data_IF_123241086114
#
_entry.id   IF_123241086114
#
_cell.length_a   1.000
_cell.length_b   1.000
_cell.length_c   1.000
_cell.angle_alpha   90.00
_cell.angle_beta   90.00
_cell.angle_gamma   90.00
#
_symmetry.space_group_name_H-M   'P 1'
#
loop_
_entity.id
_entity.type
_entity.pdbx_description
1 polymer ?
#
# COMPACT_ATOMS: atom_id res chain seq x y z
N UNK A 1 1.80 20.85 2.57
CA UNK A 1 2.97 20.99 1.92
C UNK A 1 3.44 19.91 0.90
N UNK A 2 4.63 19.25 2.20
CA UNK A 2 5.24 17.94 1.48
C UNK A 2 3.83 16.75 1.53
N UNK A 3 2.96 16.63 2.61
CA UNK A 3 2.13 15.38 2.65
C UNK A 3 0.99 15.29 1.91
N UNK A 4 0.63 16.69 1.15
CA UNK A 4 -0.20 16.93 0.06
C UNK A 4 -0.03 16.73 -1.29
N UNK A 5 1.25 17.24 -1.42
CA UNK A 5 2.27 16.74 -2.73
C UNK A 5 2.25 15.23 -3.30
N UNK A 6 2.57 14.21 -1.87
CA UNK A 6 2.71 13.27 -1.77
C UNK A 6 1.28 12.13 -2.29
N UNK A 7 0.34 12.54 -1.17
CA UNK A 7 -1.27 12.24 -1.81
C UNK A 7 -1.40 12.69 -3.31
N UNK A 8 -1.37 13.97 -3.62
CA UNK A 8 -1.50 14.14 -5.16
C UNK A 8 -0.59 13.52 -6.12
N UNK A 9 0.39 13.32 -6.13
CA UNK A 9 1.55 12.52 -6.72
C UNK A 9 1.47 11.24 -7.06
N UNK A 10 0.54 10.28 -5.73
CA UNK A 10 0.38 8.64 -5.78
C UNK A 10 -0.81 8.83 -6.47
N UNK A 11 -1.78 9.95 -6.70
CA UNK A 11 -3.19 10.26 -6.93
C UNK A 11 -3.18 10.22 -8.19
N UNK A 12 -1.94 10.81 -8.92
CA UNK A 12 -1.77 11.10 -10.54
C UNK A 12 -1.25 9.80 -11.12
N UNK A 13 -0.70 8.77 -9.96
CA UNK A 13 0.09 7.36 -10.89
C UNK A 13 1.31 7.43 -10.21
N UNK A 14 1.95 8.04 -9.83
CA UNK A 14 3.62 7.98 -9.03
C UNK A 14 3.50 6.59 -8.68
N UNK A 15 4.21 5.77 -8.89
CA UNK A 15 4.76 4.78 -8.24
C UNK A 15 5.34 5.20 -7.15
N UNK A 16 5.89 5.98 -6.67
CA UNK A 16 6.82 6.27 -5.34
C UNK A 16 7.02 7.31 -4.84
N UNK A 17 6.79 8.50 -3.83
CA UNK A 17 7.01 9.03 -3.08
C UNK A 17 8.47 9.75 -2.00
N UNK A 18 9.25 10.39 -2.56
CA UNK A 18 10.08 10.19 -1.49
C UNK A 18 10.05 11.92 -0.11
N UNK A 19 9.65 11.76 0.70
CA UNK A 19 9.48 12.87 1.57
C UNK A 19 11.20 13.72 1.65
N UNK A 20 11.47 15.02 1.50
CA UNK A 20 12.60 15.36 1.54
C UNK A 20 12.22 15.98 3.42
N UNK A 21 13.79 15.92 4.23
CA UNK A 21 14.73 14.76 3.96
C UNK A 21 14.93 13.50 3.75
N UNK A 22 15.81 12.92 2.65
CA UNK A 22 15.86 11.48 3.01
C UNK A 22 17.16 10.86 2.72
N UNK A 23 17.07 9.64 3.17
CA UNK A 23 18.80 8.97 3.05
C UNK A 23 18.75 8.73 1.87
N UNK A 24 19.94 8.27 1.68
CA UNK A 24 20.58 7.46 0.41
C UNK A 24 19.82 5.57 0.54
N UNK A 25 19.51 5.09 1.92
CA UNK A 25 18.71 3.75 1.22
C UNK A 25 16.86 4.15 1.26
N UNK A 26 16.44 5.26 1.51
CA UNK A 26 15.63 5.26 1.27
C UNK A 26 15.19 5.42 -0.47
N UNK A 27 15.88 6.09 -0.71
CA UNK A 27 16.53 6.51 -2.38
C UNK A 27 16.40 5.08 -2.78
N UNK A 28 17.55 4.11 -2.44
CA UNK A 28 18.18 3.27 -3.57
C UNK A 28 16.81 2.36 -3.61
N UNK A 29 15.76 2.15 -2.20
CA UNK A 29 14.55 1.00 -1.88
C UNK A 29 13.32 1.58 -2.74
N UNK A 30 13.45 3.09 -3.16
CA UNK A 30 12.21 3.38 -3.54
C UNK A 30 12.58 3.17 -5.57
N UNK A 31 13.60 3.71 -5.76
CA UNK A 31 14.17 2.92 -7.17
C UNK A 31 14.38 1.39 -7.37
N UNK A 32 14.34 0.58 -6.30
CA UNK A 32 14.38 -0.69 -6.81
C UNK A 32 12.87 -0.84 -6.80
N UNK A 33 11.91 -0.24 -5.96
CA UNK A 33 10.70 -0.40 -6.45
C UNK A 33 10.38 -0.36 -7.97
N UNK A 34 10.60 1.28 -8.07
CA UNK A 34 10.38 1.42 -9.71
C UNK A 34 10.60 0.73 -10.20
N UNK A 35 11.89 -0.22 -10.29
CA UNK A 35 12.59 -1.09 -11.28
C UNK A 35 11.80 -2.27 -11.86
N UNK A 36 11.32 -2.94 -10.21
CA UNK A 36 10.79 -3.59 -10.16
C UNK A 36 9.45 -3.59 -10.52
N UNK A 37 8.52 -2.89 -10.92
CA UNK A 37 7.51 -2.05 -10.99
C UNK A 37 7.48 -1.99 -12.51
N UNK A 38 8.44 -1.70 -13.24
CA UNK A 38 8.40 -1.48 -14.63
C UNK A 38 8.64 -2.97 -15.21
N UNK A 39 9.33 -3.75 -14.84
CA UNK A 39 9.42 -4.72 -15.05
C UNK A 39 8.23 -5.65 -14.88
N UNK A 40 7.17 -5.78 -13.98
CA UNK A 40 5.76 -6.59 -14.01
C UNK A 40 4.81 -5.63 -14.91
N UNK A 41 5.23 -4.25 -15.17
CA UNK A 41 4.07 -3.63 -16.39
C UNK A 41 4.79 -4.18 -17.85
N UNK A 42 5.80 -4.23 -18.23
CA UNK A 42 6.55 -4.64 -19.21
C UNK A 42 5.95 -6.21 -19.50
N UNK A 43 6.27 -7.22 -18.64
CA UNK A 43 5.75 -8.54 -18.61
C UNK A 43 4.43 -8.44 -18.76
N UNK A 44 3.46 -7.65 -18.46
CA UNK A 44 2.28 -7.90 -18.55
C UNK A 44 1.89 -7.20 -19.86
N UNK A 45 2.37 -6.35 -20.45
CA UNK A 45 2.05 -6.20 -22.27
C UNK A 45 2.48 -7.09 -22.51
N UNK A 46 3.60 -7.90 -22.31
CA UNK A 46 3.96 -8.81 -23.21
C UNK A 46 2.68 -10.44 -23.04
N UNK A 47 2.23 -10.88 -22.08
CA UNK A 47 1.49 -11.00 -21.66
C UNK A 47 -0.22 -10.91 -22.46
N UNK A 48 -0.54 -9.97 -22.65
CA UNK A 48 -1.47 -9.27 -23.11
C UNK A 48 -1.35 -9.41 -24.77
N UNK A 49 -0.46 -9.05 -25.07
CA UNK A 49 -0.20 -9.16 -26.91
C UNK A 49 0.18 -10.92 -27.17
N UNK A 50 0.85 -11.74 -26.21
CA UNK A 50 0.52 -13.45 -26.65
C UNK A 50 -1.09 -13.55 -26.21
N UNK A 51 -1.54 -13.23 -25.95
CA UNK A 51 -3.01 -13.84 -25.67
C UNK A 51 -2.94 -14.66 -24.29
N UNK A 52 -1.77 -14.63 -23.60
CA UNK A 52 -1.64 -15.32 -22.31
C UNK A 52 -2.54 -14.56 -21.22
N UNK A 53 -3.48 -14.60 -21.24
CA UNK A 53 -4.16 -14.39 -20.16
C UNK A 53 -4.33 -15.16 -18.48
N UNK A 54 -3.61 -16.32 -18.57
CA UNK A 54 -3.55 -17.59 -17.55
C UNK A 54 -2.66 -17.10 -16.55
N UNK A 55 -1.73 -16.35 -16.90
CA UNK A 55 -0.71 -16.25 -15.84
C UNK A 55 -0.74 -14.75 -15.38
N UNK A 56 -1.11 -14.74 -13.73
CA UNK A 56 -1.89 -13.89 -12.82
C UNK A 56 -0.25 -13.02 -11.99
N UNK A 57 0.19 -12.03 -12.17
CA UNK A 57 1.25 -11.53 -11.95
C UNK A 57 1.36 -10.61 -10.60
N UNK A 58 -0.36 -9.94 -9.88
CA UNK A 58 -0.61 -9.94 -9.12
C UNK A 58 -2.15 -9.46 -8.68
N UNK A 59 -2.47 -9.80 -7.57
CA UNK A 59 -3.82 -9.62 -7.43
C UNK A 59 -4.85 -8.26 -7.49
N UNK A 60 -5.20 -8.19 -8.29
CA UNK A 60 -6.11 -6.75 -8.19
C UNK A 60 -6.93 -6.43 -7.04
N UNK A 61 -6.76 -5.23 -6.57
CA UNK A 61 -7.62 -4.80 -4.90
C UNK A 61 -8.99 -4.89 -5.44
N UNK A 62 -9.53 -5.61 -4.70
CA UNK A 62 -11.10 -5.89 -4.66
C UNK A 62 -12.35 -4.23 -5.17
N UNK A 63 -12.83 -4.72 -5.71
CA UNK A 63 -13.70 -3.61 -6.12
C UNK A 63 -14.65 -2.48 -5.53
N UNK A 64 -14.85 -2.80 -4.47
CA UNK A 64 -15.56 -2.31 -3.30
C UNK A 64 -14.22 -1.57 -2.51
N UNK A 65 -12.95 -1.27 -2.86
CA UNK A 65 -12.02 -1.15 -2.22
C UNK A 65 -11.70 0.44 -3.01
N UNK A 66 -10.53 0.99 -2.20
CA UNK A 66 -10.19 2.29 -2.52
C UNK A 66 -8.55 2.65 -2.44
N UNK A 67 -7.94 2.77 -3.07
CA UNK A 67 -6.18 2.44 -3.09
C UNK A 67 -5.70 3.96 -3.14
N UNK A 68 -4.39 4.32 -2.27
CA UNK A 68 -3.74 5.41 -2.65
C UNK A 68 -2.70 4.82 -3.16
N UNK A 69 -2.58 5.70 -4.90
CA UNK A 69 -1.72 4.95 -5.81
C UNK A 69 -1.78 3.30 -5.90
N UNK A 70 -0.77 2.87 -5.52
CA UNK A 70 -0.50 1.51 -6.10
C UNK A 70 0.11 0.20 -4.55
N UNK A 71 -0.02 1.63 -3.38
CA UNK A 71 0.73 1.35 -2.47
C UNK A 71 -0.42 0.74 -1.16
N UNK A 72 -0.95 1.62 -0.72
CA UNK A 72 -2.02 1.21 0.27
C UNK A 72 -3.34 0.78 -0.34
N UNK A 73 -4.13 0.30 0.20
CA UNK A 73 -5.85 0.58 0.52
C UNK A 73 -6.85 0.39 1.79
N UNK A 74 -7.74 1.08 1.52
CA UNK A 74 -8.83 1.41 2.57
C UNK A 74 -10.28 -0.04 1.95
N UNK A 75 -11.17 -0.24 2.84
CA UNK A 75 -11.87 -0.77 3.17
C UNK A 75 -12.81 -0.14 4.09
N UNK A 76 -14.11 0.48 3.70
CA UNK A 76 -15.30 1.07 4.47
C UNK A 76 -16.20 -0.17 5.06
N UNK A 77 -16.15 0.06 6.36
CA UNK A 77 -16.86 -1.00 7.04
C UNK A 77 -18.07 -0.59 7.41
N UNK A 78 -18.95 -1.33 7.78
CA UNK A 78 -20.81 -0.75 8.50
C UNK A 78 -20.66 0.53 9.06
N UNK A 79 -19.74 -0.52 10.03
CA UNK A 79 -19.72 0.84 11.69
C UNK A 79 -19.02 1.95 11.43
N UNK A 80 -18.41 2.40 10.77
CA UNK A 80 -17.96 3.61 10.13
C UNK A 80 -16.45 3.53 10.49
N UNK A 81 -15.75 2.19 10.92
CA UNK A 81 -14.42 2.36 11.00
C UNK A 81 -14.24 1.60 9.19
N UNK A 82 -12.73 1.94 9.16
CA UNK A 82 -12.13 1.71 8.02
C UNK A 82 -10.72 0.67 8.08
N UNK A 83 -10.89 -0.54 7.31
CA UNK A 83 -9.74 -1.30 7.51
C UNK A 83 -8.58 -0.59 6.07
N UNK A 84 -7.44 -0.21 6.72
CA UNK A 84 -6.30 -0.38 6.10
C UNK A 84 -5.33 -1.24 5.94
N UNK A 85 -4.81 -1.55 4.68
CA UNK A 85 -4.15 -2.72 4.22
C UNK A 85 -2.92 -2.43 3.05
N UNK A 86 -2.31 -3.04 2.10
CA UNK A 86 -1.09 -2.89 1.59
C UNK A 86 -1.49 -3.56 0.22
N UNK A 87 -1.68 -3.37 -0.91
CA UNK A 87 -1.85 -3.73 -2.82
C UNK A 87 -0.83 -4.59 -2.86
N UNK A 88 -1.29 -6.00 -3.67
CA UNK A 88 -0.52 -7.04 -3.66
C UNK A 88 0.40 -6.33 -5.08
N UNK A 89 0.18 -5.98 -5.69
CA UNK A 89 1.32 -4.79 -6.72
C UNK A 89 2.53 -4.27 -5.93
N UNK A 90 1.73 -3.36 -4.45
CA UNK A 90 3.11 -3.16 -4.24
C UNK A 90 3.87 -4.15 -3.56
N UNK A 91 3.70 -5.04 -2.68
CA UNK A 91 3.91 -6.43 -2.40
C UNK A 91 5.33 -7.24 -3.46
N UNK A 92 4.54 -7.27 -4.95
CA UNK A 92 5.41 -7.74 -5.81
C UNK A 92 6.65 -6.93 -6.29
N UNK A 93 6.44 -5.71 -5.81
CA UNK A 93 7.58 -4.45 -5.77
C UNK A 93 9.25 -4.79 -5.02
N UNK A 94 8.83 -5.40 -3.70
CA UNK A 94 9.42 -5.71 -2.91
C UNK A 94 10.04 -6.97 -2.63
N UNK A 95 11.03 -7.08 -1.63
CA UNK A 95 11.36 -8.62 -1.47
C UNK A 95 10.46 -9.23 -0.36
N UNK A 96 10.66 -10.33 0.27
CA UNK A 96 9.78 -11.09 1.25
C UNK A 96 10.14 -10.39 2.28
N UNK A 97 8.77 -10.07 2.96
CA UNK A 97 8.73 -9.04 4.36
C UNK A 97 9.37 -10.30 5.47
N UNK A 98 10.86 -9.63 6.30
CA UNK A 98 10.92 -10.40 7.41
C UNK A 98 10.85 -9.49 8.14
N UNK A 99 10.29 -8.37 8.75
CA UNK A 99 9.41 -7.73 9.83
C UNK A 99 8.69 -6.93 9.31
N UNK A 100 8.12 -6.19 10.35
CA UNK A 100 7.22 -5.10 9.99
C UNK A 100 6.93 -4.23 11.49
N UNK A 101 7.28 -3.01 11.24
CA UNK A 101 7.28 -2.13 12.51
C UNK A 101 5.96 -1.50 12.48
N UNK A 102 5.05 -1.66 13.80
CA UNK A 102 3.65 -1.31 13.64
C UNK A 102 3.42 -0.12 14.63
N UNK A 103 2.65 0.70 14.36
CA UNK A 103 2.34 1.82 14.82
C UNK A 103 0.88 1.18 16.34
N UNK A 104 0.98 1.77 17.21
CA UNK A 104 -0.11 1.10 18.44
C UNK A 104 -1.43 1.24 18.18
N UNK A 105 -2.39 0.19 19.17
CA UNK A 105 -3.77 1.17 19.41
C UNK A 105 -3.58 2.07 19.96
N UNK A 106 -4.74 3.45 19.91
CA UNK A 106 -4.91 4.96 19.99
C UNK A 106 -3.66 5.98 19.49
N UNK A 107 -2.86 5.59 18.68
CA UNK A 107 -2.02 6.30 17.93
C UNK A 107 -2.83 6.89 16.76
N UNK A 108 -2.33 7.77 16.50
CA UNK A 108 -3.05 8.77 14.81
C UNK A 108 -2.15 8.48 13.72
N UNK A 109 -2.85 8.60 13.00
CA UNK A 109 -2.45 8.55 11.56
C UNK A 109 -2.69 9.29 10.85
N UNK A 110 -1.69 9.93 9.55
CA UNK A 110 -2.32 11.05 8.59
C UNK A 110 -2.08 10.30 7.42
N UNK A 111 -3.01 10.84 6.63
CA UNK A 111 -3.14 10.68 5.08
C UNK A 111 -1.56 11.05 4.18
N UNK A 112 -0.99 9.95 3.66
CA UNK A 112 0.61 10.35 3.01
C UNK A 112 1.72 10.48 3.96
N UNK A 113 1.02 10.37 5.21
CA UNK A 113 2.19 10.00 6.13
C UNK A 113 2.81 8.82 6.64
N UNK A 114 3.78 8.33 6.67
CA UNK A 114 4.09 6.89 7.20
C UNK A 114 3.76 6.50 8.29
N UNK A 115 3.19 5.44 8.15
CA UNK A 115 2.11 4.58 9.32
C UNK A 115 2.90 3.13 9.74
N UNK A 116 3.85 2.66 9.24
CA UNK A 116 4.12 1.66 9.08
C UNK A 116 5.75 1.21 8.40
N UNK A 117 6.29 0.52 8.59
CA UNK A 117 7.62 0.13 8.09
C UNK A 117 8.04 -1.27 8.18
N UNK A 118 8.25 -1.89 7.05
CA UNK A 118 9.20 -3.40 6.82
C UNK A 118 10.42 -3.29 6.57
N UNK A 119 10.68 -4.06 6.78
CA UNK A 119 12.54 -5.02 6.55
C UNK A 119 12.31 -5.67 5.85
N UNK A 120 12.70 -6.61 4.83
CA UNK A 120 13.07 -6.84 3.77
C UNK A 120 14.30 -7.89 3.79
N UNK A 121 13.53 -9.41 3.01
CA UNK A 121 15.17 -10.20 3.21
C UNK A 121 16.40 -10.01 2.61
N UNK A 122 16.17 -8.72 2.01
CA UNK A 122 17.66 -7.67 1.24
C UNK A 122 17.97 -6.85 2.08
N UNK A 123 17.51 -6.61 3.22
CA UNK A 123 18.07 -5.91 4.38
C UNK A 123 17.07 -3.86 4.09
N UNK A 124 16.04 -3.92 2.75
CA UNK A 124 16.02 -2.86 2.70
C UNK A 124 14.87 -2.74 3.71
N UNK A 125 14.50 -1.42 3.41
CA UNK A 125 13.53 -1.13 4.54
C UNK A 125 12.24 0.10 3.55
N UNK A 126 11.24 -0.20 3.63
CA UNK A 126 10.01 0.19 2.80
C UNK A 126 9.49 1.06 4.03
N UNK A 127 9.31 2.47 3.85
CA UNK A 127 8.03 3.01 4.48
C UNK A 127 6.75 2.54 3.53
N UNK A 128 5.75 2.59 4.51
CA UNK A 128 4.44 2.59 4.13
C UNK A 128 3.43 3.76 3.92
N UNK A 129 3.08 4.39 3.74
CA UNK A 129 2.03 5.38 3.76
C UNK A 129 0.96 5.32 4.06
N UNK A 130 0.03 6.06 4.83
CA UNK A 130 -1.50 5.58 5.21
C UNK A 130 -2.04 6.21 4.28
N UNK A 131 -3.25 5.41 3.66
CA UNK A 131 -4.24 5.91 2.98
C UNK A 131 -5.24 6.98 3.88
N UNK A 132 -5.16 7.03 4.60
CA UNK A 132 -6.71 8.13 5.43
C UNK A 132 -5.68 8.55 6.68
N UNK A 133 -6.28 9.65 7.33
CA UNK A 133 -6.03 10.08 8.84
C UNK A 133 -7.03 9.43 9.69
N UNK A 134 -6.94 9.28 10.58
CA UNK A 134 -7.64 8.98 11.76
C UNK A 134 -7.05 8.42 13.03
N UNK A 135 -7.83 7.77 13.65
CA UNK A 135 -7.23 6.94 15.20
C UNK A 135 -6.87 5.54 14.96
N UNK A 136 -6.17 4.63 15.14
CA UNK A 136 -5.99 3.06 15.14
C UNK A 136 -7.14 2.71 16.42
N UNK A 137 -7.58 2.19 15.98
CA UNK A 137 -8.41 0.79 17.18
C UNK A 137 -8.66 -0.22 17.24
N UNK A 138 -7.57 -0.93 16.34
CA UNK A 138 -7.12 -2.54 16.13
C UNK A 138 -5.87 -1.95 15.53
N UNK A 139 -5.34 -3.21 15.70
CA UNK A 139 -3.52 -3.46 15.26
C UNK A 139 -3.75 -5.13 14.88
N UNK A 140 -3.95 -5.22 13.49
CA UNK A 140 -3.84 -7.13 13.38
C UNK A 140 -2.05 -7.50 14.25
N UNK A 141 -2.71 -8.07 14.64
CA UNK A 141 -1.38 -9.04 15.61
C UNK A 141 -1.20 -10.37 14.65
N UNK A 142 -1.62 -10.78 14.01
CA UNK A 142 -1.26 -11.62 13.37
C UNK A 142 -0.62 -11.23 11.92
N UNK A 143 -0.24 -10.42 11.58
CA UNK A 143 0.72 -10.04 10.60
C UNK A 143 2.40 -9.58 11.14
N UNK A 144 2.44 -9.41 12.64
CA UNK A 144 3.29 -9.17 13.57
C UNK A 144 3.95 -10.64 13.78
N UNK A 145 3.18 -11.59 13.99
CA UNK A 145 3.85 -12.81 14.11
C UNK A 145 4.03 -13.54 12.84
N UNK A 146 3.29 -13.65 11.82
CA UNK A 146 3.80 -14.04 10.59
C UNK A 146 3.87 -12.86 9.58
N UNK A 147 4.67 -12.13 9.57
CA UNK A 147 4.25 -11.21 8.44
C UNK A 147 4.46 -11.67 6.83
N UNK A 148 4.61 -12.89 6.50
CA UNK A 148 4.26 -13.25 5.30
C UNK A 148 2.69 -13.33 4.61
N UNK A 149 1.56 -13.03 5.99
CA UNK A 149 0.44 -13.26 5.81
C UNK A 149 -0.14 -11.83 5.03
N UNK A 150 0.36 -10.92 4.95
CA UNK A 150 0.42 -9.20 3.88
C UNK A 150 0.84 -10.35 2.34
N UNK A 151 1.79 -10.88 2.21
CA UNK A 151 2.23 -11.27 0.65
C UNK A 151 1.12 -12.28 0.54
N UNK A 152 0.67 -13.26 1.65
CA UNK A 152 -0.28 -14.03 1.19
C UNK A 152 -1.71 -14.06 0.83
N UNK A 153 -2.11 -13.04 1.65
CA UNK A 153 -3.58 -13.10 1.36
C UNK A 153 -3.67 -11.23 1.67
N UNK A 154 -3.34 -10.38 1.29
CA UNK A 154 -3.30 -8.89 1.05
C UNK A 154 -4.31 -8.23 1.17
N UNK A 155 -5.58 -8.99 0.90
CA UNK A 155 -6.88 -7.69 0.91
C UNK A 155 -8.11 -8.53 2.07
N UNK A 156 -7.52 -9.48 2.72
CA UNK A 156 -8.63 -10.49 3.70
C UNK A 156 -7.94 -9.93 5.11
N UNK A 157 -7.05 -10.61 5.19
CA UNK A 157 -6.53 -11.50 6.00
C UNK A 157 -4.83 -10.53 6.71
N UNK A 158 -4.17 -9.85 5.95
CA UNK A 158 -2.80 -9.08 5.43
C UNK A 158 -3.67 -7.78 5.69
N UNK A 159 -4.69 -7.09 6.59
CA UNK A 159 -4.83 -5.87 6.38
C UNK A 159 -4.02 -5.63 7.75
N UNK A 160 -3.53 -4.53 7.82
CA UNK A 160 -2.71 -3.54 8.92
C UNK A 160 -3.27 -2.94 10.13
N UNK A 161 -4.57 -1.84 9.81
CA UNK A 161 -5.05 -1.65 11.13
C UNK A 161 -6.77 -1.55 10.77
N UNK A 162 -7.37 -0.98 11.78
CA UNK A 162 -8.81 -0.37 11.62
C UNK A 162 -8.80 0.68 12.34
N UNK A 163 -9.57 1.78 11.89
CA UNK A 163 -8.74 3.22 11.98
C UNK A 163 -10.44 3.56 12.03
N UNK A 164 -10.94 4.66 13.26
CA UNK A 164 -11.59 5.56 12.86
C UNK A 164 -11.23 6.90 12.68
N UNK A 165 -11.40 6.78 10.83
CA UNK A 165 -11.21 7.93 10.15
C UNK A 165 -11.34 9.49 10.70
N UNK A 166 -10.73 10.52 10.73
CA UNK A 166 -10.42 11.47 10.81
C UNK A 166 -11.81 12.59 9.99
N UNK A 167 -11.40 12.19 9.01
CA UNK A 167 -12.50 12.93 7.57
C UNK A 167 -12.76 12.37 6.16
N UNK A 168 -13.21 10.97 6.35
CA UNK A 168 -13.40 10.41 5.60
C UNK A 168 -13.97 11.37 4.09
N UNK A 169 -14.75 11.73 4.36
CA UNK A 169 -15.53 12.20 2.85
C UNK A 169 -14.76 13.64 2.03
N UNK A 170 -13.56 14.22 2.72
CA UNK A 170 -12.82 14.74 2.12
C UNK A 170 -11.32 14.02 1.36
N UNK A 171 -11.14 12.84 1.93
CA UNK A 171 -9.67 12.34 1.92
C UNK A 171 -9.77 10.92 0.80
N UNK A 172 -11.18 10.89 0.62
CA UNK A 172 -11.43 9.63 -0.07
C UNK A 172 -11.35 9.56 -1.89
N UNK A 173 -11.43 11.51 -1.43
CA UNK A 173 -11.42 12.76 -2.67
C UNK A 173 -9.66 11.77 -3.88
N UNK A 174 -8.89 11.60 -3.03
CA UNK A 174 -7.44 11.59 -3.20
C UNK A 174 -7.17 9.91 -3.47
N UNK A 175 -7.92 9.06 -2.81
CA UNK A 175 -7.93 7.27 -3.39
C UNK A 175 -8.59 7.25 -4.91
N UNK A 176 -8.06 6.16 -5.60
CA UNK A 176 -8.66 5.63 -6.51
C UNK A 176 -9.68 4.50 -6.38
N UNK A 177 -10.95 3.99 -7.12
CA UNK A 177 -11.15 3.28 -6.64
C UNK A 177 -11.04 2.06 -7.52
N UNK A 178 -10.52 0.67 -6.51
CA UNK A 178 -10.15 -0.22 -7.43
C UNK A 178 -10.81 -0.84 -8.44
N UNK A 179 -12.60 -0.59 -8.71
CA UNK A 179 -12.60 -1.32 -9.61
C UNK A 179 -12.62 -0.60 -10.72
N UNK A 180 -11.63 0.58 -11.13
CA UNK A 180 -11.29 1.21 -12.22
C UNK A 180 -10.03 0.40 -12.53
N UNK A 181 -9.57 -1.01 -12.02
CA UNK A 181 -8.27 -2.00 -12.22
C UNK A 181 -8.38 -3.04 -12.99
N UNK A 182 -10.13 -3.12 -13.02
CA UNK A 182 -10.60 -4.29 -14.23
C UNK A 182 -11.16 -4.17 -15.54
N UNK A 183 -10.08 -3.25 -16.21
CA UNK A 183 -10.71 -2.74 -17.53
C UNK A 183 -10.06 -3.64 -18.08
#
# INVERSE_FOLDING_TARGET
>A
STVENAVNSLYKGSVSFIPKPFTVDELLSALYRVNNYQKIKEKQKLLIQQQRNDEILYVTCPAKYLRLGYSTWIFQEREGTVLVGMCDLYMKTIDSIQQIELLNRDDEIEQGISCASLTCSNDRNHKILSPISGRIVEVNEAIKNNPNLIEKDPYFEGWIYRVIPANIEYEIKYLIPCSSDRV
#
